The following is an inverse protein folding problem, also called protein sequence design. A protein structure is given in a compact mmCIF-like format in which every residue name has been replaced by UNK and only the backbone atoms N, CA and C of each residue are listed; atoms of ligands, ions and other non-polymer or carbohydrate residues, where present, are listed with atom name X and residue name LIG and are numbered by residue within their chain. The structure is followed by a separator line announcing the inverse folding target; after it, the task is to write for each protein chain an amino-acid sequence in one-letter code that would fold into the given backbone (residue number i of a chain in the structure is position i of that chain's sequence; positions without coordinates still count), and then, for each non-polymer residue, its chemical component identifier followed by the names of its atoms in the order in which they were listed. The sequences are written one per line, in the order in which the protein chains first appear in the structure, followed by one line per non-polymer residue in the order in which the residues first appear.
data_IF_145026829281
#
_entry.id   IF_145026829281
#
_cell.length_a   1.000
_cell.length_b   1.000
_cell.length_c   1.000
_cell.angle_alpha   90.00
_cell.angle_beta   90.00
_cell.angle_gamma   90.00
#
_symmetry.space_group_name_H-M   'P 1'
#
loop_
_entity.id
_entity.type
_entity.pdbx_description
1 polymer ?
#
# COMPACT_ATOMS: atom_id res chain seq x y z
N UNK A 1 -52.86 31.15 24.17
CA UNK A 1 -51.60 30.75 24.69
C UNK A 1 -51.14 29.78 23.70
N UNK A 2 -49.59 30.85 22.93
CA UNK A 2 -48.90 30.43 22.05
C UNK A 2 -47.64 29.99 22.05
N UNK A 3 -48.06 28.24 22.04
CA UNK A 3 -46.42 27.61 22.59
C UNK A 3 -45.53 27.93 21.48
N UNK A 4 -44.06 28.33 21.49
CA UNK A 4 -42.69 28.67 20.77
C UNK A 4 -42.60 27.45 20.24
N UNK A 5 -42.30 27.09 19.03
CA UNK A 5 -42.03 26.12 18.16
C UNK A 5 -40.43 26.30 17.53
N UNK A 6 -39.46 26.86 18.59
CA UNK A 6 -38.18 27.12 18.26
C UNK A 6 -37.10 26.05 18.44
N UNK A 7 -37.33 24.71 19.49
CA UNK A 7 -36.44 23.76 19.83
C UNK A 7 -36.29 22.50 18.34
N UNK A 8 -37.33 22.35 17.67
CA UNK A 8 -37.02 21.56 16.65
C UNK A 8 -35.73 21.53 15.64
N UNK A 9 -35.24 23.11 15.32
CA UNK A 9 -34.17 23.24 14.25
C UNK A 9 -33.04 23.62 14.82
N UNK A 10 -32.31 23.70 16.30
CA UNK A 10 -31.29 23.33 16.49
C UNK A 10 -31.20 21.68 16.72
N UNK A 11 -31.64 20.83 16.96
CA UNK A 11 -31.16 20.10 16.92
C UNK A 11 -30.64 19.00 15.59
N UNK A 12 -31.56 19.57 14.48
CA UNK A 12 -31.30 19.22 13.18
C UNK A 12 -30.06 19.81 13.00
N UNK A 13 -29.77 20.93 13.07
CA UNK A 13 -28.04 21.73 13.09
C UNK A 13 -26.98 20.74 13.37
N UNK A 14 -27.03 20.55 14.58
CA UNK A 14 -26.40 20.43 15.72
C UNK A 14 -25.92 18.79 14.84
N UNK A 15 -26.74 17.81 14.42
CA UNK A 15 -26.65 16.28 13.83
C UNK A 15 -25.87 16.48 12.19
N UNK A 16 -26.14 17.73 11.68
CA UNK A 16 -26.23 18.12 10.39
C UNK A 16 -24.48 18.85 10.73
N UNK A 17 -23.79 19.48 11.66
CA UNK A 17 -22.45 19.70 11.59
C UNK A 17 -21.66 18.46 12.34
N UNK A 18 -21.97 17.59 13.42
CA UNK A 18 -21.69 16.40 14.44
C UNK A 18 -21.46 15.19 13.21
N UNK A 19 -22.42 14.65 12.90
CA UNK A 19 -21.98 13.49 11.81
C UNK A 19 -21.10 13.72 10.38
N UNK A 20 -20.81 14.49 9.95
CA UNK A 20 -19.51 15.09 9.01
C UNK A 20 -18.51 15.08 9.52
N UNK A 21 -18.50 15.57 10.58
CA UNK A 21 -17.31 15.73 11.56
C UNK A 21 -16.92 14.33 12.04
N UNK A 22 -17.73 13.58 12.41
CA UNK A 22 -17.33 12.26 13.17
C UNK A 22 -16.84 11.32 11.69
N UNK A 23 -17.63 11.28 10.91
CA UNK A 23 -17.32 10.70 9.48
C UNK A 23 -15.90 11.32 9.28
N UNK A 24 -15.36 12.44 9.47
CA UNK A 24 -14.33 12.91 8.55
C UNK A 24 -12.96 12.18 9.64
N UNK A 25 -13.27 12.58 11.06
CA UNK A 25 -12.72 11.94 12.22
C UNK A 25 -12.37 10.21 12.04
N UNK A 26 -13.39 9.67 11.68
CA UNK A 26 -13.38 8.24 11.35
C UNK A 26 -12.56 7.95 10.20
N UNK A 27 -12.58 8.25 9.23
CA UNK A 27 -11.76 8.26 7.71
C UNK A 27 -10.42 8.95 8.06
N UNK A 28 -9.74 9.79 8.73
CA UNK A 28 -8.71 10.11 9.55
C UNK A 28 -7.97 9.06 9.77
N UNK A 29 -8.70 8.23 10.46
CA UNK A 29 -8.06 7.68 12.01
C UNK A 29 -8.03 6.15 10.63
N UNK A 30 -8.88 5.99 10.01
CA UNK A 30 -8.87 4.55 8.96
C UNK A 30 -7.32 4.71 7.99
N UNK A 31 -7.29 6.02 7.68
CA UNK A 31 -6.12 6.11 6.73
C UNK A 31 -4.96 5.74 8.05
N UNK A 32 -4.47 6.34 8.94
CA UNK A 32 -3.44 6.10 9.82
C UNK A 32 -3.14 4.55 10.42
N UNK A 33 -4.55 4.23 10.20
CA UNK A 33 -4.18 2.42 10.70
C UNK A 33 -3.83 1.59 9.64
N UNK A 34 -3.95 2.01 8.48
CA UNK A 34 -3.54 1.37 7.10
C UNK A 34 -2.16 1.55 7.00
N UNK A 35 -1.77 2.71 6.83
CA UNK A 35 0.13 3.41 7.13
C UNK A 35 0.88 2.10 8.30
N UNK A 36 0.05 2.71 9.32
CA UNK A 36 0.52 1.81 10.28
C UNK A 36 1.31 0.24 10.25
N UNK A 37 -0.26 -0.26 9.56
CA UNK A 37 -0.38 -1.64 9.28
C UNK A 37 1.10 -2.09 8.06
N UNK A 38 0.69 -1.42 6.99
CA UNK A 38 1.60 -1.13 6.13
C UNK A 38 3.37 -1.04 6.37
N UNK A 39 3.20 -0.42 7.35
CA UNK A 39 4.97 -0.44 7.68
C UNK A 39 5.12 -1.56 8.51
N UNK A 40 4.06 -2.36 9.60
CA UNK A 40 3.86 -3.17 10.32
C UNK A 40 4.69 -4.69 9.16
N UNK A 41 3.64 -4.84 8.16
CA UNK A 41 3.67 -5.60 7.25
C UNK A 41 5.12 -5.61 5.97
N UNK A 42 5.50 -4.23 6.19
CA UNK A 42 7.33 -4.12 5.78
C UNK A 42 8.27 -4.71 6.60
N UNK A 43 7.87 -4.51 7.90
CA UNK A 43 8.82 -4.82 8.60
C UNK A 43 9.14 -7.02 8.83
N UNK A 44 7.10 -7.30 8.89
CA UNK A 44 7.42 -8.59 8.77
C UNK A 44 7.72 -9.34 7.45
N UNK A 45 7.85 -8.58 5.89
CA UNK A 45 8.72 -8.62 4.99
C UNK A 45 10.12 -8.82 5.12
N UNK A 46 10.42 -8.31 5.57
CA UNK A 46 12.16 -8.06 5.88
C UNK A 46 12.49 -8.96 6.53
N UNK A 47 12.11 -9.76 7.37
CA UNK A 47 12.39 -10.64 8.79
C UNK A 47 12.30 -11.77 7.59
N UNK A 48 11.14 -12.21 7.06
CA UNK A 48 11.05 -13.32 6.34
C UNK A 48 12.14 -13.56 5.11
N UNK A 49 12.22 -12.06 4.49
CA UNK A 49 13.63 -11.89 3.65
C UNK A 49 14.91 -12.35 4.33
N UNK A 50 15.22 -11.79 5.42
CA UNK A 50 16.65 -12.22 6.11
C UNK A 50 16.60 -13.37 6.35
N UNK A 51 15.50 -14.67 6.24
CA UNK A 51 15.36 -15.85 7.16
C UNK A 51 14.69 -16.72 5.67
N UNK A 52 15.28 -16.24 4.47
CA UNK A 52 15.12 -16.95 2.99
C UNK A 52 13.33 -17.14 3.31
N UNK A 53 12.78 -16.76 3.39
CA UNK A 53 10.94 -17.46 3.83
C UNK A 53 10.76 -16.26 2.31
N UNK A 54 11.13 -16.60 0.93
CA UNK A 54 10.35 -15.17 -0.13
C UNK A 54 9.36 -15.38 -0.20
N UNK A 55 8.54 -16.54 0.29
CA UNK A 55 6.92 -16.62 -0.39
C UNK A 55 6.40 -16.21 1.04
N UNK A 56 6.65 -16.05 2.30
CA UNK A 56 6.08 -15.02 3.13
C UNK A 56 6.30 -13.59 2.84
N UNK A 57 7.71 -13.21 2.51
CA UNK A 57 8.03 -12.05 2.24
C UNK A 57 7.61 -11.10 1.18
N UNK A 58 7.28 -11.99 0.13
CA UNK A 58 6.40 -11.70 -0.80
C UNK A 58 5.49 -11.55 -0.37
N UNK A 59 4.14 -12.29 0.32
CA UNK A 59 3.47 -11.77 1.28
C UNK A 59 3.09 -10.53 1.74
N UNK A 60 3.79 -10.71 2.61
CA UNK A 60 3.82 -8.81 3.84
C UNK A 60 4.24 -8.16 2.66
N UNK A 61 5.25 -7.83 2.01
CA UNK A 61 5.59 -6.84 0.59
C UNK A 61 4.08 -6.94 -0.14
N UNK A 62 3.34 -7.25 -0.62
CA UNK A 62 2.02 -7.31 -1.06
C UNK A 62 1.15 -6.38 -0.24
N UNK A 63 1.14 -7.35 0.70
CA UNK A 63 0.06 -6.37 1.80
C UNK A 63 0.10 -5.16 2.28
N UNK A 64 1.56 -5.05 2.64
CA UNK A 64 2.28 -3.70 3.13
C UNK A 64 1.83 -2.92 1.79
N UNK A 65 1.83 -3.10 0.61
CA UNK A 65 1.98 -2.24 -0.86
C UNK A 65 0.15 -2.16 -0.86
N UNK A 66 -0.95 -3.05 -0.47
CA UNK A 66 -2.22 -2.87 -0.32
C UNK A 66 -2.88 -1.83 0.64
N UNK A 67 -2.02 -1.84 1.91
CA UNK A 67 -2.38 -0.99 2.85
C UNK A 67 -1.68 0.44 2.87
N UNK A 68 -0.48 0.44 2.36
CA UNK A 68 -0.41 1.84 1.74
C UNK A 68 -0.94 2.57 0.77
N UNK A 69 -1.65 1.89 -0.63
CA UNK A 69 -2.41 2.30 -1.15
C UNK A 69 -3.90 2.88 -0.65
N UNK A 70 -4.69 1.68 0.38
CA UNK A 70 -5.74 2.46 1.43
C UNK A 70 -4.99 3.25 1.90
N UNK A 71 -4.03 3.53 2.86
CA UNK A 71 -3.41 4.64 3.56
C UNK A 71 -3.68 5.84 3.20
N UNK A 72 -3.33 6.07 1.50
CA UNK A 72 -3.08 6.90 0.65
C UNK A 72 -1.14 7.24 0.58
N UNK A 73 -0.99 6.33 1.42
CA UNK A 73 1.00 6.42 1.58
C UNK A 73 1.47 7.28 0.01
N UNK A 74 2.80 8.27 0.55
CA UNK A 74 3.45 8.80 -0.46
C UNK A 74 3.42 7.63 -1.69
N UNK A 75 3.59 8.15 -3.26
CA UNK A 75 3.77 7.46 -4.25
C UNK A 75 5.08 6.97 -4.43
N UNK A 76 6.38 7.17 -3.76
CA UNK A 76 7.92 6.54 -3.71
C UNK A 76 7.55 5.56 -2.56
N UNK A 77 6.88 5.54 -1.74
CA UNK A 77 6.80 4.34 -0.79
C UNK A 77 6.32 3.16 -1.22
N UNK A 78 4.55 3.54 -1.77
CA UNK A 78 3.96 2.48 -3.01
C UNK A 78 4.84 1.53 -3.85
N UNK A 79 5.15 2.27 -4.59
CA UNK A 79 6.37 2.10 -5.82
C UNK A 79 7.49 1.55 -5.23
N UNK A 80 8.00 1.61 -4.03
CA UNK A 80 9.27 1.04 -3.06
C UNK A 80 8.96 -0.39 -2.78
N UNK A 81 6.90 -0.37 -1.90
CA UNK A 81 6.74 -1.70 -1.58
C UNK A 81 6.51 -2.61 -2.91
N UNK A 82 5.84 -1.59 -3.76
CA UNK A 82 5.82 -3.11 -5.06
C UNK A 82 7.09 -3.60 -5.63
N UNK A 83 8.25 -2.94 -5.09
CA UNK A 83 9.67 -3.06 -6.13
C UNK A 83 10.34 -4.75 -5.21
N UNK A 84 9.57 -4.81 -3.48
CA UNK A 84 10.52 -5.71 -2.74
C UNK A 84 9.47 -6.23 -3.31
N UNK A 85 8.46 -6.58 -3.07
CA UNK A 85 7.18 -7.74 -3.71
C UNK A 85 7.71 -8.19 -4.85
N UNK A 86 7.59 -7.46 -5.80
CA UNK A 86 8.44 -8.29 -7.02
C UNK A 86 9.53 -9.00 -7.13
N UNK A 87 11.06 -8.48 -5.83
CA UNK A 87 12.10 -9.19 -6.04
C UNK A 87 11.46 -10.51 -5.09
N UNK A 88 10.77 -9.84 -4.16
CA UNK A 88 11.09 -11.08 -3.26
C UNK A 88 9.66 -12.68 -4.14
N UNK A 89 8.86 -12.12 -4.83
CA UNK A 89 8.20 -12.84 -5.97
C UNK A 89 9.37 -13.77 -7.00
N UNK A 90 10.31 -12.92 -7.32
CA UNK A 90 11.20 -13.79 -8.40
C UNK A 90 12.11 -14.58 -7.34
N UNK A 91 12.31 -14.25 -6.58
CA UNK A 91 13.62 -14.95 -5.38
C UNK A 91 12.78 -16.42 -4.71
N UNK A 92 11.17 -16.23 -4.70
CA UNK A 92 10.37 -17.43 -4.39
C UNK A 92 10.07 -18.06 -6.02
N UNK A 93 10.53 -17.37 -7.19
CA UNK A 93 10.10 -18.01 -8.06
C UNK A 93 8.64 -18.21 -9.02
N UNK A 94 7.94 -16.79 -8.81
CA UNK A 94 6.63 -16.85 -8.75
C UNK A 94 6.64 -15.26 -9.79
N UNK A 95 6.98 -15.66 -11.18
CA UNK A 95 7.40 -15.39 -12.16
C UNK A 95 5.97 -13.84 -12.52
N UNK A 96 4.78 -14.34 -12.50
CA UNK A 96 3.71 -13.73 -12.91
C UNK A 96 3.61 -12.73 -11.73
N UNK A 97 3.56 -13.11 -10.75
CA UNK A 97 3.47 -12.35 -9.20
C UNK A 97 4.54 -11.06 -9.62
N UNK A 98 5.82 -11.59 -9.83
CA UNK A 98 7.01 -10.37 -9.57
C UNK A 98 6.91 -9.62 -11.29
N UNK A 99 6.36 -9.90 -12.26
CA UNK A 99 6.00 -9.18 -13.41
C UNK A 99 4.70 -8.19 -13.06
N UNK A 100 3.70 -8.47 -12.25
CA UNK A 100 2.79 -7.85 -11.93
C UNK A 100 2.88 -6.85 -10.76
N UNK A 101 4.00 -6.98 -9.58
CA UNK A 101 4.60 -6.11 -9.22
C UNK A 101 5.63 -5.36 -9.55
N UNK A 102 6.66 -5.09 -10.55
CA UNK A 102 7.21 -4.90 -11.14
C UNK A 102 6.56 -3.81 -11.80
N UNK A 103 5.41 -4.25 -12.51
CA UNK A 103 4.50 -3.08 -13.40
C UNK A 103 4.52 -1.93 -12.80
N UNK A 104 3.50 -2.62 -11.53
CA UNK A 104 3.03 -1.47 -10.72
C UNK A 104 3.94 -0.31 -9.84
N UNK A 105 5.15 -1.24 -9.62
CA UNK A 105 6.31 -0.14 -9.12
C UNK A 105 6.85 1.27 -10.20
N UNK A 106 6.84 0.25 -11.62
CA UNK A 106 7.19 1.58 -12.73
C UNK A 106 5.93 2.21 -12.88
N UNK A 107 4.76 1.88 -12.68
CA UNK A 107 3.48 3.20 -13.17
C UNK A 107 3.40 4.05 -11.91
N UNK A 108 3.89 3.94 -10.70
CA UNK A 108 3.84 4.48 -9.19
C UNK A 108 5.20 5.61 -9.01
N UNK A 109 6.37 4.74 -10.02
CA UNK A 109 7.63 5.46 -9.99
C UNK A 109 7.61 6.36 -11.10
N UNK A 110 6.83 6.40 -11.66
CA UNK A 110 6.76 7.03 -12.90
C UNK A 110 5.47 8.65 -12.72
N UNK A 111 4.93 7.88 -11.79
CA UNK A 111 3.69 9.24 -11.46
C UNK A 111 4.41 9.90 -10.39
N UNK A 112 5.07 9.37 -9.28
CA UNK A 112 6.15 9.97 -8.25
C UNK A 112 7.26 11.01 -9.12
N UNK A 113 7.53 10.93 -10.10
CA UNK A 113 9.06 11.78 -10.94
C UNK A 113 9.67 10.76 -10.44
N UNK A 114 9.71 9.90 -9.70
CA UNK A 114 10.81 8.75 -9.74
C UNK A 114 11.45 8.26 -10.84
N UNK A 115 13.18 7.46 -10.69
CA UNK A 115 13.36 6.27 -11.61
C UNK A 115 12.70 4.61 -11.70
N UNK A 116 12.43 4.33 -12.58
CA UNK A 116 11.51 2.82 -12.53
C UNK A 116 13.00 1.72 -12.75
N UNK A 117 14.18 2.64 -13.11
CA UNK A 117 15.17 1.75 -13.81
C UNK A 117 14.97 0.49 -13.02
N UNK A 118 15.30 0.03 -11.95
CA UNK A 118 15.40 -0.77 -11.14
C UNK A 118 14.63 -1.79 -11.47
N UNK A 119 13.16 -1.94 -11.59
CA UNK A 119 12.14 -2.36 -12.02
C UNK A 119 11.89 -2.78 -13.07
N UNK A 120 12.71 -1.97 -13.98
CA UNK A 120 12.54 -2.55 -15.98
C UNK A 120 13.81 -3.22 -15.95
N UNK A 121 14.75 -3.08 -15.39
CA UNK A 121 15.77 -4.16 -15.22
C UNK A 121 15.38 -5.80 -15.13
N UNK A 122 14.42 -5.72 -13.96
CA UNK A 122 13.81 -6.71 -13.40
C UNK A 122 12.94 -7.30 -14.49
N UNK A 123 12.42 -6.43 -14.87
CA UNK A 123 11.02 -7.37 -15.59
C UNK A 123 12.22 -7.79 -17.18
N UNK A 124 13.15 -6.96 -17.69
CA UNK A 124 13.84 -7.81 -18.64
C UNK A 124 14.59 -9.08 -18.10
N UNK A 125 14.92 -9.02 -17.13
CA UNK A 125 15.84 -10.57 -16.45
C UNK A 125 15.02 -11.61 -16.14
N UNK A 126 13.66 -11.28 -15.76
CA UNK A 126 12.22 -12.15 -16.19
C UNK A 126 11.88 -12.71 -17.78
N UNK A 127 12.08 -11.78 -18.53
CA UNK A 127 11.37 -11.76 -19.96
C UNK A 127 12.91 -12.79 -20.57
N UNK A 128 13.77 -12.06 -19.95
CA UNK A 128 15.25 -13.13 -20.35
C UNK A 128 15.42 -14.71 -19.76
N UNK A 129 13.86 -15.28 -19.17
CA UNK A 129 14.14 -16.40 -18.28
C UNK A 129 15.24 -17.01 -17.78
N UNK A 130 16.14 -15.45 -16.98
CA UNK A 130 17.19 -15.91 -15.61
C UNK A 130 16.34 -17.10 -14.57
N UNK A 131 17.15 -17.84 -14.14
CA UNK A 131 16.51 -18.95 -13.44
C UNK A 131 16.39 -17.94 -12.16
N UNK A 132 14.97 -18.64 -11.56
CA UNK A 132 14.99 -17.72 -9.92
C UNK A 132 15.99 -18.40 -8.89
N UNK A 133 16.32 -16.96 -8.81
CA UNK A 133 18.00 -16.91 -8.26
C UNK A 133 18.84 -15.79 -7.70
N UNK A 134 18.56 -15.26 -6.50
CA UNK A 134 19.04 -14.06 -5.80
C UNK A 134 19.56 -12.85 -6.52
N UNK A 135 18.93 -11.65 -6.63
CA UNK A 135 19.24 -10.16 -7.00
C UNK A 135 20.02 -9.97 -5.64
N UNK A 136 21.67 -9.79 -5.43
CA UNK A 136 22.16 -8.84 -4.75
C UNK A 136 21.46 -7.93 -4.73
#
# INVERSE_FOLDING_TARGET
MRYSGAMSTLLSFRSCLVLPLVLMALGACSTQIELRTAAQQEQFAREAASQGDWAQAMRNYADAADNAELGHGDLAWQARLHHEAGRAASAACREDAAKFHFRRAIALAKKSGQSSALSDKALESLAAGKPCGVPQ
#
